data_IF_584176986074
#
_entry.id   IF_584176986074
#
_cell.length_a   1.000
_cell.length_b   1.000
_cell.length_c   1.000
_cell.angle_alpha   90.00
_cell.angle_beta   90.00
_cell.angle_gamma   90.00
#
_symmetry.space_group_name_H-M   'P 1'
#
loop_
_entity.id
_entity.type
_entity.pdbx_description
1 polymer ?
#
# COMPACT_ATOMS: atom_id res chain seq x y z
N UNK A 1 3.00 -15.72 -14.55
CA UNK A 1 4.30 -14.97 -14.18
C UNK A 1 3.99 -13.65 -13.41
N UNK A 2 5.04 -14.01 -12.18
CA UNK A 2 4.89 -12.59 -11.12
C UNK A 2 5.89 -11.81 -11.67
N UNK A 3 5.36 -11.22 -12.75
CA UNK A 3 5.76 -10.06 -13.51
C UNK A 3 8.12 -10.33 -12.68
N UNK A 4 8.24 -11.35 -13.37
CA UNK A 4 9.67 -11.72 -13.09
C UNK A 4 10.29 -12.02 -11.48
N UNK A 5 9.22 -11.90 -10.54
CA UNK A 5 9.23 -11.85 -9.28
C UNK A 5 8.97 -13.63 -9.10
N UNK A 6 9.41 -13.85 -7.70
CA UNK A 6 9.50 -15.50 -7.59
C UNK A 6 8.40 -16.05 -7.02
N UNK A 7 8.07 -17.17 -7.74
CA UNK A 7 6.53 -17.79 -7.50
C UNK A 7 6.09 -18.38 -5.36
N UNK A 8 7.18 -18.48 -5.19
CA UNK A 8 7.58 -19.38 -3.60
C UNK A 8 7.71 -18.84 -2.63
N UNK A 9 7.69 -17.41 -3.06
CA UNK A 9 7.75 -16.43 -1.60
C UNK A 9 6.86 -14.73 -1.52
N UNK A 10 6.78 -14.91 -0.78
CA UNK A 10 5.98 -13.37 -0.42
C UNK A 10 5.98 -12.26 -0.26
N UNK A 11 6.07 -11.58 -1.30
CA UNK A 11 6.26 -9.72 -1.62
C UNK A 11 5.90 -9.05 -1.00
N UNK A 12 6.65 -8.56 -0.78
CA UNK A 12 6.64 -6.84 -0.03
C UNK A 12 6.89 -5.92 -1.06
N UNK A 13 5.32 -5.19 -1.80
CA UNK A 13 5.47 -4.31 -2.70
C UNK A 13 5.96 -2.77 -1.87
N UNK A 14 6.78 -1.68 -2.78
CA UNK A 14 6.85 -0.22 -2.35
C UNK A 14 6.83 0.15 -3.64
N UNK A 15 6.65 1.02 -3.98
CA UNK A 15 5.89 2.07 -4.91
C UNK A 15 6.53 3.11 -5.05
N UNK A 16 7.24 3.88 -5.65
CA UNK A 16 7.18 5.43 -5.60
C UNK A 16 7.87 6.09 -6.75
N UNK A 17 7.60 7.14 -7.50
CA UNK A 17 8.44 7.84 -8.25
C UNK A 17 9.65 7.94 -8.25
N UNK A 18 10.22 8.32 -6.92
CA UNK A 18 11.64 8.91 -6.99
C UNK A 18 11.52 7.83 -5.29
N UNK A 19 12.08 6.58 -5.02
CA UNK A 19 12.15 5.98 -3.84
C UNK A 19 13.18 6.80 -2.82
N UNK A 20 13.99 7.76 -3.06
CA UNK A 20 15.04 8.63 -2.55
C UNK A 20 14.32 9.88 -1.41
N UNK A 21 12.84 10.21 -2.22
CA UNK A 21 11.81 11.12 -1.88
C UNK A 21 11.70 10.64 0.29
N UNK A 22 12.09 11.49 0.75
CA UNK A 22 12.32 11.15 2.24
C UNK A 22 10.39 11.21 2.11
N UNK A 23 9.87 12.35 2.11
CA UNK A 23 8.48 11.84 2.35
C UNK A 23 7.27 10.74 2.15
N UNK A 24 8.44 9.86 1.44
CA UNK A 24 7.56 8.73 0.93
C UNK A 24 8.34 7.56 2.22
N UNK A 25 9.01 7.95 3.38
CA UNK A 25 9.41 7.43 4.27
C UNK A 25 10.38 6.42 4.52
N UNK A 26 11.03 5.98 2.97
CA UNK A 26 11.99 4.92 2.82
C UNK A 26 12.80 4.64 4.14
N UNK A 27 13.18 5.66 4.64
CA UNK A 27 13.83 5.03 6.12
C UNK A 27 13.36 4.19 7.12
N UNK A 28 12.05 4.84 6.99
CA UNK A 28 11.05 4.17 8.06
C UNK A 28 10.86 2.31 7.48
N UNK A 29 10.82 2.77 6.10
CA UNK A 29 10.53 1.23 5.42
C UNK A 29 11.72 0.13 5.62
N UNK A 30 12.91 0.63 5.61
CA UNK A 30 14.06 -0.14 6.06
C UNK A 30 14.22 -0.51 7.30
N UNK A 31 13.86 0.63 8.20
CA UNK A 31 13.93 -0.24 9.37
C UNK A 31 13.23 -0.85 9.93
N UNK A 32 12.16 -1.02 9.37
CA UNK A 32 10.73 -1.52 9.60
C UNK A 32 10.88 -2.84 9.27
N UNK A 33 11.67 -3.29 7.85
CA UNK A 33 12.32 -4.26 7.59
C UNK A 33 13.10 -4.97 8.02
N UNK A 34 14.33 -4.08 8.72
CA UNK A 34 15.18 -4.47 9.44
C UNK A 34 14.79 -5.28 11.05
N UNK A 35 13.53 -4.64 11.28
CA UNK A 35 12.78 -5.45 12.73
C UNK A 35 12.12 -6.47 12.63
N UNK A 36 11.33 -6.14 11.77
CA UNK A 36 10.73 -7.54 10.96
C UNK A 36 11.85 -9.03 11.26
N UNK A 37 12.35 -8.54 10.41
CA UNK A 37 13.53 -10.06 9.92
C UNK A 37 14.47 -10.20 11.55
N UNK A 38 14.42 -8.76 12.03
CA UNK A 38 14.81 -9.04 13.79
C UNK A 38 13.75 -10.37 14.34
N UNK A 39 12.65 -9.69 14.32
CA UNK A 39 11.86 -10.06 15.20
C UNK A 39 11.10 -11.97 14.62
N UNK A 40 11.17 -12.12 13.35
CA UNK A 40 11.15 -12.86 12.53
C UNK A 40 11.72 -13.46 11.72
N UNK A 41 12.82 -14.20 11.96
CA UNK A 41 14.07 -14.64 11.32
C UNK A 41 13.71 -15.25 9.79
N UNK A 42 12.67 -16.39 10.39
CA UNK A 42 11.93 -17.09 9.06
C UNK A 42 11.58 -16.55 7.81
N UNK A 43 11.34 -15.25 8.12
CA UNK A 43 10.46 -14.18 6.86
C UNK A 43 12.11 -14.44 5.66
N UNK A 44 13.25 -14.29 6.04
CA UNK A 44 14.27 -13.74 5.13
C UNK A 44 14.31 -14.72 4.25
N UNK A 45 13.80 -16.31 4.65
CA UNK A 45 13.72 -17.68 3.44
C UNK A 45 12.26 -17.21 2.77
N UNK A 46 11.35 -17.08 2.98
CA UNK A 46 9.53 -16.66 2.97
C UNK A 46 9.78 -15.46 1.97
N UNK A 47 10.17 -14.59 2.16
CA UNK A 47 9.78 -13.03 1.62
C UNK A 47 11.16 -12.51 1.41
N UNK A 48 10.39 -11.98 -0.18
CA UNK A 48 11.03 -10.38 -1.03
C UNK A 48 10.37 -9.57 -0.85
N UNK A 49 11.41 -8.29 -1.03
CA UNK A 49 11.08 -6.67 -1.50
C UNK A 49 10.89 -6.25 -2.62
N UNK A 50 9.94 -5.95 -3.67
CA UNK A 50 9.82 -5.66 -4.74
C UNK A 50 9.57 -4.14 -4.83
N UNK A 51 11.01 -3.42 -5.38
CA UNK A 51 10.93 -1.78 -5.52
C UNK A 51 10.60 -1.02 -6.61
N UNK A 52 9.39 -0.57 -6.89
CA UNK A 52 8.86 0.00 -8.44
C UNK A 52 9.24 1.24 -7.80
N UNK A 53 10.47 2.28 -9.09
CA UNK A 53 10.57 3.73 -9.10
C UNK A 53 12.13 4.05 -9.68
N UNK A 54 12.40 4.86 -9.80
CA UNK A 54 13.83 5.51 -10.09
C UNK A 54 14.20 5.58 -9.26
N UNK A 55 15.72 4.79 -8.99
CA UNK A 55 16.57 4.80 -7.82
C UNK A 55 16.24 3.19 -7.02
N UNK A 56 15.94 2.36 -7.27
CA UNK A 56 15.18 1.74 -6.75
C UNK A 56 16.51 0.48 -6.27
N UNK A 57 17.25 0.26 -6.96
CA UNK A 57 18.90 -0.11 -6.37
C UNK A 57 19.24 0.39 -5.43
N UNK A 58 19.79 1.30 -5.07
CA UNK A 58 20.21 2.72 -4.18
C UNK A 58 19.33 2.21 -2.89
N UNK A 59 18.38 1.32 -2.77
CA UNK A 59 17.86 0.98 -1.58
C UNK A 59 17.64 -0.34 -1.72
N UNK A 60 17.59 -1.18 -2.43
CA UNK A 60 17.81 -3.09 -2.43
C UNK A 60 18.90 -3.27 -2.06
N UNK A 61 20.12 -2.97 -2.00
CA UNK A 61 21.16 -2.94 -1.37
C UNK A 61 21.20 -2.81 0.36
N UNK A 62 19.94 -1.70 0.91
CA UNK A 62 19.53 -1.48 2.35
C UNK A 62 18.98 -2.89 2.88
N UNK A 63 18.25 -3.28 2.43
CA UNK A 63 17.64 -3.92 2.62
C UNK A 63 18.38 -5.82 3.50
N UNK A 64 17.35 -5.74 4.09
CA UNK A 64 18.13 -7.20 5.07
C UNK A 64 16.75 -8.42 4.27
N UNK A 65 16.51 -8.06 3.74
CA UNK A 65 15.81 -9.01 2.86
C UNK A 65 16.18 -9.27 1.55
N UNK A 66 15.53 -10.25 0.82
CA UNK A 66 16.28 -10.02 -0.81
C UNK A 66 15.35 -9.27 -1.44
N UNK A 67 15.95 -8.33 -2.53
CA UNK A 67 15.15 -6.69 -2.89
C UNK A 67 15.32 -7.04 -4.37
N UNK A 68 14.07 -6.91 -5.08
CA UNK A 68 14.02 -6.82 -6.51
C UNK A 68 13.56 -5.42 -7.17
N UNK A 69 14.42 -4.81 -7.29
CA UNK A 69 14.75 -3.33 -8.04
C UNK A 69 14.19 -3.37 -9.35
N UNK A 70 12.84 -2.79 -9.44
CA UNK A 70 12.12 -3.08 -10.76
C UNK A 70 12.40 -1.55 -11.33
N UNK A 71 12.86 -0.37 -11.25
CA UNK A 71 13.24 0.13 -12.06
C UNK A 71 12.04 0.83 -11.96
N UNK A 72 11.97 1.75 -12.89
CA UNK A 72 10.71 2.75 -13.35
C UNK A 72 9.95 2.14 -14.42
N UNK A 73 8.75 1.98 -14.75
CA UNK A 73 8.08 1.62 -15.45
C UNK A 73 6.68 2.33 -15.52
N UNK A 74 6.15 2.43 -17.02
CA UNK A 74 5.38 3.21 -17.62
C UNK A 74 4.24 2.84 -18.06
N UNK A 75 4.09 1.41 -18.24
CA UNK A 75 3.26 0.35 -18.75
C UNK A 75 2.38 0.20 -17.86
N UNK A 76 1.17 0.12 -18.06
CA UNK A 76 0.12 0.19 -17.47
C UNK A 76 -0.11 -1.36 -17.22
N UNK A 77 -0.05 -2.10 -17.83
CA UNK A 77 -0.35 -3.39 -17.72
C UNK A 77 0.42 -4.09 -16.77
N UNK A 78 1.89 -4.14 -17.40
CA UNK A 78 3.05 -4.38 -16.16
C UNK A 78 2.82 -3.79 -14.91
N UNK A 79 2.59 -2.32 -14.80
CA UNK A 79 1.81 -2.29 -13.30
C UNK A 79 1.05 -2.68 -12.59
N UNK A 80 0.39 -2.68 -13.51
CA UNK A 80 -1.02 -3.77 -12.91
C UNK A 80 -0.36 -5.58 -12.46
N UNK A 81 0.28 -5.71 -13.60
CA UNK A 81 0.78 -7.36 -12.96
C UNK A 81 1.98 -7.44 -11.71
N UNK A 82 2.45 -6.20 -11.47
CA UNK A 82 3.72 -5.71 -10.33
C UNK A 82 2.69 -6.04 -8.94
N UNK A 83 1.59 -4.88 -8.82
CA UNK A 83 0.50 -5.05 -8.06
C UNK A 83 0.00 -6.38 -7.72
N UNK A 84 -0.39 -6.89 -8.61
CA UNK A 84 -1.52 -8.43 -8.66
C UNK A 84 0.06 -9.15 -8.04
N UNK A 85 0.91 -9.12 -8.42
CA UNK A 85 2.28 -10.34 -7.96
C UNK A 85 2.34 -9.83 -6.32
N UNK A 86 1.84 -8.83 -5.24
CA UNK A 86 2.13 -8.76 -4.32
C UNK A 86 1.26 -9.34 -3.28
N UNK A 87 1.65 -9.31 -2.21
CA UNK A 87 0.91 -10.02 -0.75
C UNK A 87 0.60 -8.32 0.16
N UNK A 88 1.64 -7.97 -0.27
CA UNK A 88 1.46 -6.86 0.68
C UNK A 88 1.77 -5.39 0.23
N UNK A 89 1.24 -4.34 0.15
CA UNK A 89 1.67 -2.75 -0.59
C UNK A 89 1.80 -2.35 0.76
N UNK A 90 3.34 -1.32 0.81
CA UNK A 90 3.51 -0.97 2.03
C UNK A 90 3.52 0.93 1.72
N UNK A 91 3.31 2.04 2.12
CA UNK A 91 3.48 2.92 2.38
C UNK A 91 3.47 3.73 3.53
N UNK A 92 4.78 3.74 3.74
CA UNK A 92 5.44 4.67 4.86
C UNK A 92 5.59 6.02 4.82
N UNK A 93 4.77 7.03 3.92
CA UNK A 93 4.62 8.60 3.94
C UNK A 93 4.37 8.99 4.92
N UNK A 94 5.36 10.12 4.88
CA UNK A 94 5.52 10.75 6.66
C UNK A 94 4.05 12.39 6.04
N UNK A 95 3.86 12.08 4.83
CA UNK A 95 2.48 13.64 4.73
C UNK A 95 2.54 12.83 2.98
N UNK A 96 0.77 12.69 3.29
CA UNK A 96 0.38 11.91 1.94
C UNK A 96 -1.35 12.39 2.17
N UNK A 97 -1.92 12.70 0.88
CA UNK A 97 -3.38 13.30 1.33
C UNK A 97 -4.25 12.01 0.82
N UNK A 98 -4.49 11.92 -0.21
CA UNK A 98 -5.28 10.65 -0.79
C UNK A 98 -4.39 9.45 -1.64
N UNK A 99 -3.31 8.65 -1.23
CA UNK A 99 -2.51 8.40 -2.58
C UNK A 99 -2.93 7.79 -2.98
N UNK A 100 -2.71 7.38 -4.64
CA UNK A 100 -3.67 7.00 -5.49
C UNK A 100 -2.65 5.62 -5.36
N UNK A 101 -1.33 5.32 -5.35
CA UNK A 101 -0.87 3.62 -4.53
C UNK A 101 -1.43 2.98 -4.21
N UNK A 102 -2.26 3.85 -2.90
CA UNK A 102 -3.05 2.28 -2.04
C UNK A 102 -3.96 2.05 -2.96
N UNK A 103 -4.59 3.14 -3.74
CA UNK A 103 -6.36 2.63 -4.23
C UNK A 103 -5.83 1.87 -5.42
N UNK A 104 -4.94 1.50 -6.07
CA UNK A 104 -4.38 0.81 -7.15
C UNK A 104 -4.07 -0.38 -6.52
N UNK A 105 -3.24 -0.24 -5.45
CA UNK A 105 -2.95 -1.92 -4.85
C UNK A 105 -4.34 -2.58 -4.21
N UNK A 106 -5.69 -1.80 -3.71
CA UNK A 106 -6.36 -2.25 -3.14
C UNK A 106 -7.47 -3.00 -4.59
N UNK A 107 -7.32 -2.04 -5.87
CA UNK A 107 -8.16 -2.40 -7.29
C UNK A 107 -7.43 -3.69 -7.22
N UNK A 108 -6.15 -4.07 -7.12
CA UNK A 108 -5.24 -5.35 -7.61
C UNK A 108 -5.65 -6.25 -6.61
N UNK A 109 -6.58 -6.34 -4.93
CA UNK A 109 -6.81 -7.15 -4.40
C UNK A 109 -5.83 -7.34 -2.91
N UNK A 110 -4.85 -6.18 -3.03
CA UNK A 110 -3.53 -6.10 -2.39
C UNK A 110 -3.47 -5.27 -1.18
N UNK A 111 -3.16 -5.69 -0.05
CA UNK A 111 -3.59 -5.18 1.54
C UNK A 111 -2.76 -4.09 1.27
N UNK A 112 -2.81 -3.09 2.07
CA UNK A 112 -1.83 -1.88 2.16
C UNK A 112 -1.68 -1.74 4.27
N UNK A 113 -0.39 -1.64 3.94
CA UNK A 113 0.19 -1.04 5.23
C UNK A 113 0.69 0.04 4.99
N UNK A 114 0.20 1.29 5.94
CA UNK A 114 0.89 2.78 5.81
C UNK A 114 0.61 3.59 7.51
N UNK A 115 1.01 4.59 7.50
CA UNK A 115 1.00 4.76 8.78
C UNK A 115 0.21 6.23 8.90
N UNK A 116 -0.76 6.36 10.07
CA UNK A 116 -1.90 6.73 10.34
C UNK A 116 -1.62 8.41 10.00
N UNK A 117 -1.33 8.90 9.02
CA UNK A 117 -1.74 10.31 8.76
C UNK A 117 -2.16 10.70 7.48
N UNK A 118 -2.59 12.11 6.95
CA UNK A 118 -3.76 12.53 5.71
C UNK A 118 -4.26 11.80 5.82
N UNK A 119 -5.09 11.41 4.84
CA UNK A 119 -6.05 10.32 4.42
C UNK A 119 -6.11 8.67 4.13
N UNK A 120 -4.86 8.21 4.65
CA UNK A 120 -4.30 6.45 4.26
C UNK A 120 -5.16 6.20 5.50
N UNK A 121 -5.59 7.15 6.74
CA UNK A 121 -6.73 5.82 7.92
C UNK A 121 -8.38 5.96 6.91
N UNK A 122 -8.46 7.17 6.07
CA UNK A 122 -9.84 6.70 5.54
C UNK A 122 -9.64 5.62 4.24
N UNK A 123 -8.57 5.45 3.68
CA UNK A 123 -8.58 4.15 2.47
C UNK A 123 -7.87 2.52 3.30
N UNK A 124 -7.63 2.40 4.44
CA UNK A 124 -7.03 1.62 5.08
C UNK A 124 -8.20 1.72 6.01
N UNK A 125 -8.98 0.63 5.77
CA UNK A 125 -9.91 0.42 7.19
C UNK A 125 -8.75 -0.97 8.12
N UNK A 126 -8.56 -0.58 9.04
CA UNK A 126 -7.20 -1.38 9.94
C UNK A 126 -7.61 -2.50 10.70
N UNK A 127 -7.06 -3.49 10.28
CA UNK A 127 -7.51 -5.13 10.15
C UNK A 127 -8.46 -5.41 9.31
N UNK A 128 -9.35 -4.79 8.38
CA UNK A 128 -10.28 -5.10 7.40
C UNK A 128 -9.50 -5.76 6.12
N UNK A 129 -8.99 -4.40 5.34
CA UNK A 129 -8.14 -4.55 4.21
C UNK A 129 -7.02 -4.10 4.32
N UNK A 130 -6.15 -3.86 5.35
CA UNK A 130 -5.15 -3.66 5.41
C UNK A 130 -4.66 -2.74 7.09
N UNK A 131 -3.32 -2.77 7.01
CA UNK A 131 -2.90 -1.84 8.83
C UNK A 131 -2.36 -0.44 8.40
N UNK A 132 -3.19 0.04 9.81
CA UNK A 132 -2.75 1.35 10.05
C UNK A 132 -1.92 1.65 10.80
N UNK A 133 -0.56 1.50 10.81
CA UNK A 133 0.76 1.66 12.12
C UNK A 133 0.84 3.05 12.52
N UNK A 134 0.79 3.41 13.68
CA UNK A 134 1.40 4.44 14.27
C UNK A 134 2.38 5.38 13.60
N UNK A 135 1.88 6.67 13.62
CA UNK A 135 2.95 7.14 12.51
C UNK A 135 4.11 7.42 13.08
N UNK A 136 5.35 7.80 12.06
CA UNK A 136 7.11 7.19 12.93
C UNK A 136 6.94 6.22 13.06
N UNK A 137 6.22 5.20 13.59
CA UNK A 137 7.33 3.80 13.99
C UNK A 137 7.07 2.77 13.31
N UNK A 138 8.40 2.39 13.35
CA UNK A 138 8.72 1.45 12.63
C UNK A 138 8.50 0.06 13.35
N UNK A 139 8.17 0.32 14.31
CA UNK A 139 7.90 -0.94 14.76
C UNK A 139 6.62 -1.78 14.86
N UNK A 140 5.98 -0.90 14.68
CA UNK A 140 4.40 -0.87 14.58
C UNK A 140 4.33 -0.94 12.89
N UNK A 141 4.78 -0.61 11.81
CA UNK A 141 4.93 -0.78 10.54
C UNK A 141 5.36 -2.36 10.57
N UNK A 142 6.21 -2.88 11.06
CA UNK A 142 6.41 -4.23 11.14
C UNK A 142 5.83 -5.24 11.35
N UNK A 143 5.03 -4.39 12.66
CA UNK A 143 4.09 -5.56 13.17
C UNK A 143 3.09 -5.44 11.83
N UNK A 144 2.59 -4.47 11.44
CA UNK A 144 1.38 -4.47 10.22
C UNK A 144 2.08 -5.69 9.02
N UNK A 145 3.17 -5.62 8.53
CA UNK A 145 3.73 -6.69 7.74
C UNK A 145 3.46 -7.67 7.84
N UNK A 146 3.72 -8.37 9.11
CA UNK A 146 3.71 -9.47 9.71
C UNK A 146 2.66 -9.93 9.62
N UNK A 147 1.32 -9.38 10.50
CA UNK A 147 -0.09 -9.55 10.34
C UNK A 147 -0.44 -9.55 9.45
N UNK A 148 -0.08 -8.85 7.94
CA UNK A 148 -0.70 -9.49 6.64
C UNK A 148 -0.16 -10.14 6.46
N UNK A 149 1.06 -10.59 6.74
CA UNK A 149 1.52 -11.58 5.88
C UNK A 149 1.77 -13.12 6.00
N UNK A 150 1.58 -13.55 7.37
CA UNK A 150 1.23 -14.34 8.39
C UNK A 150 0.00 -14.76 9.34
N UNK A 151 -0.34 -13.59 9.81
CA UNK A 151 -2.34 -13.40 10.48
C UNK A 151 -3.11 -13.10 10.08
N UNK A 152 -3.00 -13.08 9.05
CA UNK A 152 -4.51 -12.43 8.31
C UNK A 152 -5.20 -13.66 7.41
N UNK A 153 -6.19 -13.48 6.77
CA UNK A 153 -6.34 -14.56 6.06
C UNK A 153 -6.78 -13.52 4.78
N UNK A 154 -5.62 -14.40 3.95
CA UNK A 154 -5.20 -13.18 2.82
C UNK A 154 -6.82 -13.07 1.55
N UNK A 155 -7.52 -14.25 1.45
CA UNK A 155 -8.83 -13.96 0.65
C UNK A 155 -9.95 -12.84 1.24
N UNK A 156 -9.78 -13.40 2.54
CA UNK A 156 -10.55 -12.13 3.37
C UNK A 156 -10.28 -10.83 2.99
N UNK A 157 -9.12 -10.54 2.86
CA UNK A 157 -8.06 -9.18 3.02
C UNK A 157 -8.61 -8.55 1.47
N UNK A 158 -7.87 -9.31 0.22
CA UNK A 158 -8.57 -9.76 -0.84
C UNK A 158 -9.73 -9.01 -1.05
N UNK A 159 -11.21 -9.68 -0.66
CA UNK A 159 -12.38 -9.18 -0.84
C UNK A 159 -12.32 -7.79 -0.24
N UNK A 160 -12.08 -7.64 0.84
CA UNK A 160 -12.15 -6.17 1.62
C UNK A 160 -11.32 -5.05 0.59
N UNK A 161 -10.30 -5.09 -0.06
CA UNK A 161 -9.74 -4.13 -0.77
C UNK A 161 -10.62 -3.93 -2.17
N UNK A 162 -10.93 -5.17 -2.34
CA UNK A 162 -11.78 -5.17 -3.94
C UNK A 162 -13.42 -4.14 -3.57
N UNK A 163 -13.71 -4.77 -2.57
CA UNK A 163 -15.09 -3.92 -1.77
C UNK A 163 -15.05 -2.76 -1.87
N UNK A 164 -13.78 -2.16 -0.71
CA UNK A 164 -13.27 -0.75 -0.72
C UNK A 164 -13.60 0.40 -2.10
N UNK A 165 -12.96 -0.63 -2.69
CA UNK A 165 -12.59 0.80 -3.92
C UNK A 165 -13.56 0.45 -4.75
N UNK A 166 -14.85 -0.61 -4.90
CA UNK A 166 -16.07 -0.53 -5.69
C UNK A 166 -17.12 0.60 -4.74
N UNK A 167 -16.78 0.31 -3.92
CA UNK A 167 -18.04 0.98 -3.11
C UNK A 167 -17.49 3.07 -3.39
N UNK A 168 -16.11 3.24 -2.87
CA UNK A 168 -15.86 4.32 -2.30
C UNK A 168 -14.46 5.11 -3.99
N UNK A 169 -14.65 4.45 -4.58
CA UNK A 169 -13.42 5.18 -5.77
C UNK A 169 -13.55 4.95 -6.72
N UNK A 170 -14.61 4.04 -7.27
CA UNK A 170 -14.79 3.33 -8.41
C UNK A 170 -15.65 5.16 -8.93
N UNK A 171 -15.79 5.04 -10.15
CA UNK A 171 -16.22 5.95 -11.52
C UNK A 171 -17.43 6.20 -10.66
N UNK A 172 -18.58 5.49 -10.75
CA UNK A 172 -19.90 5.37 -10.18
C UNK A 172 -20.04 6.06 -8.86
N UNK A 173 -19.29 5.37 -8.01
CA UNK A 173 -19.33 6.00 -6.72
C UNK A 173 -18.89 7.29 -6.27
N UNK A 174 -17.73 7.82 -6.91
CA UNK A 174 -17.36 8.93 -7.20
C UNK A 174 -18.45 9.87 -7.55
N UNK A 175 -18.64 9.47 -8.57
CA UNK A 175 -19.77 10.53 -9.49
C UNK A 175 -20.91 10.82 -8.51
N UNK A 176 -21.63 9.67 -7.96
CA UNK A 176 -22.51 9.62 -6.83
C UNK A 176 -22.74 10.17 -5.77
N UNK A 177 -21.06 10.24 -5.14
CA UNK A 177 -21.26 11.38 -4.38
C UNK A 177 -20.73 13.09 -4.38
N UNK A 178 -20.50 12.82 -5.70
CA UNK A 178 -20.61 14.63 -6.18
C UNK A 178 -21.58 15.12 -6.52
N UNK A 179 -22.72 14.01 -6.92
CA UNK A 179 -24.47 14.39 -7.24
C UNK A 179 -25.12 14.64 -5.69
N UNK A 180 -24.74 13.59 -4.58
CA UNK A 180 -25.08 14.10 -2.89
C UNK A 180 -24.39 15.42 -2.80
N UNK A 181 -23.56 15.66 -2.81
CA UNK A 181 -22.41 17.42 -2.48
C UNK A 181 -23.48 17.90 -2.55
N UNK A 182 -23.68 17.94 -4.37
CA UNK A 182 -24.60 19.34 -5.29
C UNK A 182 -25.85 19.59 -4.75
N UNK A 183 -26.59 18.44 -4.65
CA UNK A 183 -28.00 18.40 -4.10
C UNK A 183 -27.96 19.33 -2.76
N UNK A 184 -26.93 18.42 -1.82
CA UNK A 184 -27.15 19.29 -0.59
C UNK A 184 -26.75 20.73 -0.67
N UNK A 185 -25.48 20.78 -1.45
CA UNK A 185 -25.60 22.65 -1.59
C UNK A 185 -26.69 22.98 -2.22
N UNK A 186 -27.65 22.50 -3.13
CA UNK A 186 -28.44 23.37 -3.81
C UNK A 186 -29.56 23.24 -2.73
N UNK A 187 -30.36 22.73 -1.90
CA UNK A 187 -30.97 22.41 -0.91
C UNK A 187 -30.65 23.68 0.25
N UNK A 188 -29.54 24.02 0.62
CA UNK A 188 -28.87 24.76 1.27
C UNK A 188 -29.54 26.27 1.25
N UNK A 189 -29.59 26.76 -0.32
CA UNK A 189 -29.66 27.62 -0.67
C UNK A 189 -30.87 28.06 -0.75
N UNK A 190 -31.97 26.95 -0.72
CA UNK A 190 -33.36 27.34 -0.73
C UNK A 190 -33.60 27.81 0.67
N UNK A 191 -33.06 27.44 1.72
CA UNK A 191 -33.26 27.68 3.53
C UNK A 191 -32.59 29.09 3.89
N UNK A 192 -31.76 29.93 2.28
CA UNK A 192 -31.37 31.01 2.99
C UNK A 192 -31.84 32.63 2.12
N UNK A 193 -33.41 32.02 1.70
CA UNK A 193 -34.44 33.30 1.30
C UNK A 193 -35.10 33.44 1.66
#
# INVERSE_FOLDING_TARGET
>A
LRAGLPDDKKIILFVSQKVTDERKGMSFFVEAIDKLVAQHPEMKENTVVAILGGHSEDVAEKLSLPAFPLGYVSDEKTIVQIYSSADVFVLPSLEDNLPNTIMEAMACGVPSVGFKVGGIPEMIDHQKNGYVANYRDADDLAQGMYWVLEEADAEVLKSNCLQKVAHNYSQHAVAMNYIEVYNQAMAYKNYSL
#
